data_IF_394373926352
#
_entry.id   IF_394373926352
#
_cell.length_a   1.000
_cell.length_b   1.000
_cell.length_c   1.000
_cell.angle_alpha   90.00
_cell.angle_beta   90.00
_cell.angle_gamma   90.00
#
_symmetry.space_group_name_H-M   'P 1'
#
loop_
_entity.id
_entity.type
_entity.pdbx_description
1 polymer ?
#
# COMPACT_ATOMS: atom_id res chain seq x y z
N UNK A 1 -6.28 -16.91 18.45
CA UNK A 1 -5.58 -15.04 18.69
C UNK A 1 -5.89 -14.64 17.64
N UNK A 2 -7.46 -13.52 17.69
CA UNK A 2 -7.47 -12.73 16.45
C UNK A 2 -6.17 -11.69 16.45
N UNK A 3 -5.59 -11.63 15.15
CA UNK A 3 -4.72 -10.55 14.74
C UNK A 3 -4.84 -9.65 14.85
N UNK A 4 -4.19 -8.30 15.49
CA UNK A 4 -5.12 -7.04 15.62
C UNK A 4 -4.53 -6.37 14.21
N UNK A 5 -5.20 -4.97 14.27
CA UNK A 5 -4.72 -4.08 12.58
C UNK A 5 -3.87 -3.41 12.76
N UNK A 6 -2.57 -3.17 13.93
CA UNK A 6 -1.62 -2.96 13.89
C UNK A 6 -0.57 -3.93 13.53
N UNK A 7 -0.62 -5.24 14.21
CA UNK A 7 0.09 -6.56 13.58
C UNK A 7 -0.12 -6.91 12.21
N UNK A 8 -1.28 -6.52 11.34
CA UNK A 8 -1.53 -6.96 9.77
C UNK A 8 -0.52 -5.62 9.09
N UNK A 9 -0.56 -4.35 10.06
CA UNK A 9 0.01 -3.57 9.39
C UNK A 9 1.72 -3.29 9.35
N UNK A 10 2.22 -4.04 10.60
CA UNK A 10 3.54 -4.65 10.97
C UNK A 10 4.27 -5.27 9.66
N UNK A 11 3.09 -6.34 9.53
CA UNK A 11 3.31 -7.64 9.00
C UNK A 11 3.52 -6.96 7.33
N UNK A 12 2.71 -6.23 6.52
CA UNK A 12 2.70 -5.96 5.35
C UNK A 12 3.09 -4.29 5.00
N UNK A 13 3.22 -3.41 5.83
CA UNK A 13 3.88 -2.39 5.68
C UNK A 13 4.79 -2.27 6.07
N UNK A 14 5.41 -2.85 6.79
CA UNK A 14 7.61 -2.76 6.92
C UNK A 14 8.17 -2.11 6.10
N UNK A 15 8.12 -1.94 4.82
CA UNK A 15 8.75 -1.25 3.55
C UNK A 15 8.49 -0.27 4.05
N UNK A 16 7.15 0.49 3.83
CA UNK A 16 6.64 1.53 4.05
C UNK A 16 7.00 2.33 5.60
N UNK A 17 6.79 1.42 6.31
CA UNK A 17 7.56 1.92 7.84
C UNK A 17 8.45 2.26 7.74
N UNK A 18 9.83 1.80 6.98
CA UNK A 18 11.49 2.43 6.80
C UNK A 18 11.66 2.79 6.11
N UNK A 19 10.51 3.47 4.91
CA UNK A 19 10.91 4.28 4.49
C UNK A 19 11.60 3.70 2.83
N UNK A 20 11.04 2.38 2.56
CA UNK A 20 11.79 1.88 1.79
C UNK A 20 10.70 1.65 0.34
N UNK A 21 9.40 1.93 0.52
CA UNK A 21 8.41 2.30 -0.05
C UNK A 21 7.11 3.34 -0.22
N UNK A 22 6.72 3.85 -1.13
CA UNK A 22 5.91 4.96 -0.92
C UNK A 22 4.30 4.63 -0.31
N UNK A 23 4.21 3.56 -0.38
CA UNK A 23 3.15 2.87 0.15
C UNK A 23 2.84 1.79 -0.28
N UNK A 24 1.76 1.06 0.99
CA UNK A 24 1.41 -0.55 1.10
C UNK A 24 0.00 -0.34 1.27
N UNK A 25 -0.94 -1.41 0.49
CA UNK A 25 -1.84 -1.71 0.35
C UNK A 25 -2.14 -2.83 1.19
N UNK A 26 -3.02 -3.72 2.27
CA UNK A 26 -3.19 -4.91 2.82
C UNK A 26 -5.04 -4.89 2.73
N UNK A 27 -5.07 -6.14 3.22
CA UNK A 27 -6.44 -6.12 3.54
C UNK A 27 -6.71 -6.93 4.86
N UNK A 28 -7.60 -6.37 5.74
CA UNK A 28 -7.87 -6.89 7.21
C UNK A 28 -9.37 -7.24 7.17
N UNK A 29 -9.25 -8.56 8.28
CA UNK A 29 -11.12 -8.56 8.42
C UNK A 29 -10.67 -8.39 9.91
N UNK A 30 -12.34 -7.32 10.47
CA UNK A 30 -12.52 -7.16 11.30
C UNK A 30 -13.00 -8.56 12.44
N UNK A 31 -12.70 -8.54 13.58
CA UNK A 31 -13.81 -9.45 14.35
C UNK A 31 -15.01 -8.60 14.64
N UNK A 32 -16.29 -10.05 14.99
CA UNK A 32 -17.13 -9.67 15.16
C UNK A 32 -17.02 -8.64 16.59
N UNK A 33 -17.88 -7.37 16.72
CA UNK A 33 -17.31 -5.98 17.58
C UNK A 33 -16.28 -5.40 17.70
N UNK A 34 -15.06 -5.23 16.90
CA UNK A 34 -14.56 -4.52 16.59
C UNK A 34 -14.70 -3.65 15.62
N UNK A 35 -14.26 -2.32 16.64
CA UNK A 35 -15.05 -1.13 15.43
C UNK A 35 -13.58 -0.41 14.97
N UNK A 36 -13.97 -0.60 13.68
CA UNK A 36 -12.79 -0.32 12.29
C UNK A 36 -12.39 1.38 12.52
N UNK A 37 -13.46 2.18 13.21
CA UNK A 37 -12.92 3.91 13.53
C UNK A 37 -12.07 3.67 14.53
N UNK A 38 -12.27 2.95 15.61
CA UNK A 38 -11.10 3.35 16.89
C UNK A 38 -9.61 2.38 16.30
N UNK A 39 -10.10 1.36 15.51
CA UNK A 39 -8.63 0.10 15.08
C UNK A 39 -7.67 1.76 14.20
N UNK A 40 -8.63 2.08 13.20
CA UNK A 40 -8.04 3.11 12.36
C UNK A 40 -6.88 4.39 13.28
N UNK A 41 -8.23 4.58 13.99
CA UNK A 41 -7.45 6.08 14.76
C UNK A 41 -6.35 5.89 16.25
N UNK A 42 -6.17 4.70 16.55
CA UNK A 42 -5.30 4.31 17.07
C UNK A 42 -3.80 4.05 16.14
N UNK A 43 -4.11 3.32 15.09
CA UNK A 43 -2.70 3.41 14.03
C UNK A 43 -2.21 4.67 13.54
N UNK A 44 -3.28 5.26 13.05
CA UNK A 44 -3.06 7.02 12.86
C UNK A 44 -2.17 7.72 13.65
N UNK A 45 -2.92 7.82 14.72
CA UNK A 45 -2.08 8.42 16.15
C UNK A 45 -0.43 8.47 16.67
N UNK A 46 0.09 6.52 15.96
CA UNK A 46 1.09 6.03 15.94
C UNK A 46 2.33 6.85 14.84
N UNK A 47 1.40 6.81 13.44
CA UNK A 47 1.86 7.09 12.51
C UNK A 47 2.00 8.28 11.79
N UNK A 48 1.04 8.94 11.44
CA UNK A 48 1.01 10.40 11.39
C UNK A 48 2.17 11.11 12.04
N UNK A 49 2.73 11.18 12.99
CA UNK A 49 3.78 12.04 13.67
C UNK A 49 5.25 11.32 13.12
N UNK A 50 5.34 10.30 12.26
CA UNK A 50 5.96 9.99 11.03
C UNK A 50 5.96 10.28 9.43
N UNK A 51 5.25 10.89 9.72
CA UNK A 51 4.72 11.27 7.97
C UNK A 51 3.59 10.06 7.69
N UNK A 52 3.22 9.17 7.77
CA UNK A 52 2.39 8.53 7.06
C UNK A 52 1.50 7.85 7.26
N UNK A 53 0.55 8.29 7.17
CA UNK A 53 -1.18 8.28 6.78
C UNK A 53 -1.42 6.62 6.30
N UNK A 54 -3.01 6.66 6.80
CA UNK A 54 -2.93 5.35 6.59
C UNK A 54 -5.14 5.43 6.37
N UNK A 55 -5.56 4.94 5.63
CA UNK A 55 -6.67 5.19 5.13
C UNK A 55 -7.25 3.80 4.46
N UNK A 56 -8.78 3.77 4.73
CA UNK A 56 -9.27 2.51 4.21
C UNK A 56 -10.01 2.95 3.01
N UNK A 57 -9.87 2.32 1.81
CA UNK A 57 -10.20 2.70 0.69
C UNK A 57 -11.33 1.71 0.10
N UNK A 58 -11.76 0.77 0.61
CA UNK A 58 -13.43 -0.37 0.97
C UNK A 58 -13.60 -0.77 1.84
N UNK A 59 -14.61 -0.78 2.51
CA UNK A 59 -15.30 -1.77 3.73
C UNK A 59 -16.83 -2.64 3.19
N UNK A 60 -16.27 -3.68 3.09
CA UNK A 60 -17.36 -4.74 3.07
C UNK A 60 -18.35 -4.97 4.40
N UNK A 61 -18.65 -5.08 5.05
CA UNK A 61 -20.02 -4.82 5.74
C UNK A 61 -20.12 -6.45 6.34
N UNK A 62 -20.55 -7.25 5.40
CA UNK A 62 -21.23 -8.68 5.25
C UNK A 62 -19.35 -9.04 5.63
N UNK A 63 -18.59 -9.07 4.78
CA UNK A 63 -17.33 -10.04 5.64
C UNK A 63 -16.21 -9.30 6.62
N UNK A 64 -16.91 -8.15 7.38
CA UNK A 64 -15.98 -6.67 7.56
C UNK A 64 -14.85 -6.94 7.46
N UNK A 65 -14.64 -7.36 6.10
CA UNK A 65 -13.47 -6.56 4.96
C UNK A 65 -12.78 -5.41 4.86
N UNK A 66 -11.71 -4.50 5.50
CA UNK A 66 -11.26 -3.42 4.43
C UNK A 66 -9.82 -4.04 4.05
N UNK A 67 -10.03 -2.98 2.82
CA UNK A 67 -8.66 -2.58 2.15
C UNK A 67 -7.86 -1.05 2.96
N UNK A 68 -7.06 -0.96 3.02
CA UNK A 68 -6.14 -0.42 3.65
C UNK A 68 -4.99 0.23 2.83
N UNK A 69 -5.02 1.77 2.97
CA UNK A 69 -3.58 2.07 1.78
C UNK A 69 -3.19 2.79 3.31
N UNK A 70 -1.99 2.42 3.57
CA UNK A 70 -0.79 3.02 4.43
C UNK A 70 0.26 3.72 3.21
N UNK A 71 0.52 5.21 3.36
CA UNK A 71 1.50 6.04 2.29
C UNK A 71 2.06 6.89 3.23
N UNK A 72 3.55 7.54 2.55
CA UNK A 72 4.01 8.62 2.26
C UNK A 72 3.64 10.27 1.81
N UNK A 73 2.78 11.06 2.20
CA UNK A 73 2.46 11.99 1.31
C UNK A 73 2.96 12.52 0.14
N UNK A 74 4.21 13.08 0.74
CA UNK A 74 5.74 13.23 0.37
C UNK A 74 6.33 12.29 -0.60
N UNK A 75 6.45 10.86 -0.71
CA UNK A 75 6.78 10.13 -1.80
C UNK A 75 5.88 9.75 -2.65
N UNK A 76 4.56 9.91 -2.65
CA UNK A 76 3.29 10.35 -3.60
C UNK A 76 3.52 11.10 -4.72
N UNK A 77 3.58 12.07 -4.03
CA UNK A 77 3.94 13.78 -4.60
C UNK A 77 4.85 13.28 -5.92
N UNK A 78 6.04 12.71 -5.23
CA UNK A 78 7.53 12.79 -6.13
C UNK A 78 6.69 11.84 -7.37
N UNK A 79 5.94 10.55 -7.19
CA UNK A 79 5.39 9.66 -8.28
C UNK A 79 4.56 10.74 -9.20
N UNK A 80 3.50 11.62 -8.38
CA UNK A 80 2.66 12.38 -9.21
C UNK A 80 3.21 13.50 -10.15
N UNK A 81 4.63 13.88 -9.78
CA UNK A 81 5.57 14.81 -10.28
C UNK A 81 5.86 14.57 -11.73
N UNK A 82 6.14 12.91 -11.76
CA UNK A 82 6.45 12.26 -12.86
C UNK A 82 5.89 12.54 -14.07
N UNK A 83 6.41 13.26 -15.33
CA UNK A 83 4.85 13.98 -15.99
C UNK A 83 3.88 12.20 -16.89
N UNK A 84 5.19 11.33 -17.02
CA UNK A 84 4.81 9.79 -17.51
C UNK A 84 3.42 9.33 -16.34
N UNK A 85 3.92 9.30 -15.01
CA UNK A 85 2.95 9.01 -14.14
C UNK A 85 1.53 9.23 -14.30
N UNK A 86 1.75 11.17 -14.41
CA UNK A 86 0.45 11.67 -14.29
C UNK A 86 -0.43 11.51 -15.58
N UNK A 87 0.17 11.51 -16.91
CA UNK A 87 -0.20 11.69 -18.02
C UNK A 87 -0.86 9.98 -18.21
N UNK A 88 -0.31 9.00 -17.38
CA UNK A 88 -1.13 8.00 -17.64
C UNK A 88 -2.11 7.81 -16.41
N UNK A 89 -1.93 8.28 -15.15
CA UNK A 89 -2.93 8.50 -14.48
C UNK A 89 -4.68 9.03 -14.93
N UNK A 90 -4.48 9.99 -15.84
CA UNK A 90 -5.31 11.31 -16.44
C UNK A 90 -5.84 10.35 -17.14
N UNK A 91 -5.04 9.50 -17.89
CA UNK A 91 -5.57 8.79 -19.13
C UNK A 91 -6.92 7.72 -18.47
N UNK A 92 -6.31 7.23 -17.16
CA UNK A 92 -6.97 6.31 -16.50
C UNK A 92 -8.30 6.88 -16.12
N UNK A 93 -8.93 8.50 -16.27
CA UNK A 93 -9.85 8.88 -15.55
C UNK A 93 -9.59 9.88 -14.00
N UNK A 94 -8.28 10.02 -13.55
CA UNK A 94 -7.65 10.51 -12.20
C UNK A 94 -6.98 11.37 -12.60
N UNK A 95 -7.42 12.67 -11.81
CA UNK A 95 -6.94 13.86 -11.70
C UNK A 95 -7.23 14.84 -11.02
N UNK A 96 -6.13 15.43 -10.15
CA UNK A 96 -6.08 16.08 -8.76
C UNK A 96 -4.90 16.20 -8.11
N UNK A 97 -4.94 16.43 -7.22
CA UNK A 97 -4.24 15.86 -5.89
C UNK A 97 -3.84 14.28 -5.56
N UNK A 98 -3.31 14.16 -4.83
CA UNK A 98 -3.00 12.26 -4.97
C UNK A 98 -4.74 12.02 -3.76
N UNK A 99 -4.70 12.61 -2.99
CA UNK A 99 -6.02 12.39 -2.00
C UNK A 99 -7.10 12.54 -2.89
N UNK A 100 -7.44 13.33 -4.19
CA UNK A 100 -8.71 13.22 -5.04
C UNK A 100 -8.34 12.05 -5.87
N UNK A 101 -7.04 11.73 -5.91
CA UNK A 101 -6.98 10.49 -7.26
C UNK A 101 -7.25 9.22 -6.47
N UNK A 102 -6.98 8.80 -4.95
CA UNK A 102 -7.02 8.00 -3.84
C UNK A 102 -8.46 7.79 -3.62
N UNK A 103 -9.31 9.02 -3.41
CA UNK A 103 -10.47 9.16 -3.12
C UNK A 103 -11.52 8.64 -4.39
N UNK A 104 -11.25 8.89 -5.54
CA UNK A 104 -11.30 8.24 -6.80
C UNK A 104 -11.83 7.21 -6.65
N UNK A 105 -10.49 6.31 -6.51
CA UNK A 105 -10.35 4.50 -6.39
C UNK A 105 -11.05 4.00 -5.49
N UNK A 106 -10.98 4.80 -4.38
CA UNK A 106 -12.16 3.81 -3.07
C UNK A 106 -13.65 3.98 -3.64
N UNK A 107 -14.02 5.06 -3.90
CA UNK A 107 -15.10 5.19 -4.87
C UNK A 107 -15.33 4.42 -5.99
N UNK A 108 -14.78 4.17 -6.81
CA UNK A 108 -14.60 3.00 -8.01
C UNK A 108 -14.77 1.60 -7.39
N UNK A 109 -13.93 1.60 -5.98
CA UNK A 109 -14.17 0.13 -5.05
C UNK A 109 -15.51 0.00 -4.64
N UNK A 110 -15.72 1.16 -4.00
CA UNK A 110 -17.30 1.04 -3.43
C UNK A 110 -18.77 0.87 -4.33
N UNK A 111 -18.48 1.36 -5.52
CA UNK A 111 -19.31 0.54 -6.73
C UNK A 111 -19.08 -0.70 -7.40
N UNK A 112 -18.54 -1.48 -6.49
CA UNK A 112 -18.14 -2.50 -7.32
C UNK A 112 -17.31 -3.05 -8.03
N UNK A 113 -17.49 -1.80 -8.75
CA UNK A 113 -16.31 -1.51 -9.95
C UNK A 113 -15.21 -2.61 -10.23
N UNK A 114 -14.56 -3.19 -11.61
CA UNK A 114 -13.02 -3.89 -11.65
C UNK A 114 -12.19 -3.16 -10.62
N UNK A 115 -11.36 -3.66 -9.94
CA UNK A 115 -10.03 -3.36 -8.98
C UNK A 115 -9.46 -2.49 -10.01
N UNK A 116 -8.89 -1.20 -9.87
CA UNK A 116 -8.07 -0.49 -10.08
C UNK A 116 -6.72 -0.95 -10.37
N UNK A 117 -6.35 -1.60 -10.69
CA UNK A 117 -4.70 -1.79 -11.13
C UNK A 117 -3.94 -1.37 -11.14
N UNK A 118 -4.40 0.46 -11.53
CA UNK A 118 -3.36 1.34 -12.01
C UNK A 118 -2.45 1.90 -10.77
N UNK A 119 -3.26 1.38 -9.25
CA UNK A 119 -3.04 1.52 -7.95
C UNK A 119 -1.45 1.28 -8.07
N UNK A 120 -1.36 0.62 -8.77
CA UNK A 120 0.01 -0.21 -8.63
C UNK A 120 1.00 1.19 -8.29
N UNK A 121 0.79 1.93 -9.24
CA UNK A 121 1.82 3.06 -9.88
C UNK A 121 2.06 4.22 -8.36
N UNK A 122 1.00 4.25 -7.32
CA UNK A 122 0.88 4.67 -6.18
C UNK A 122 1.47 3.72 -5.17
N UNK A 123 1.39 2.51 -5.15
CA UNK A 123 2.45 1.68 -4.66
C UNK A 123 4.04 1.70 -5.11
N UNK A 124 4.31 2.79 -5.76
CA UNK A 124 5.63 2.99 -6.02
C UNK A 124 6.29 1.45 -7.43
N UNK A 125 5.32 1.12 -7.50
CA UNK A 125 5.94 0.50 -9.00
C UNK A 125 6.28 0.73 -10.28
N UNK A 126 6.99 0.19 -11.08
CA UNK A 126 7.49 0.91 -12.63
C UNK A 126 6.28 1.39 -12.97
N UNK A 127 6.43 2.08 -14.17
CA UNK A 127 5.23 2.49 -14.73
C UNK A 127 4.82 1.51 -15.72
N UNK A 128 6.03 1.00 -16.56
CA UNK A 128 6.09 -0.05 -17.26
C UNK A 128 5.28 -1.81 -16.82
N UNK A 129 5.72 -1.74 -15.50
CA UNK A 129 4.86 -2.99 -15.13
C UNK A 129 3.50 -3.05 -14.72
N UNK A 130 3.47 -1.48 -14.19
CA UNK A 130 1.77 -1.27 -13.83
C UNK A 130 0.79 -1.76 -15.34
N UNK A 131 1.61 -1.01 -16.44
CA UNK A 131 0.84 -1.07 -17.65
C UNK A 131 0.90 -2.72 -18.28
N UNK A 132 1.91 -3.54 -17.81
CA UNK A 132 2.43 -4.91 -18.38
C UNK A 132 1.16 -5.52 -17.65
N UNK A 133 1.17 -5.57 -16.71
CA UNK A 133 0.02 -6.37 -15.57
C UNK A 133 -1.10 -6.22 -16.47
N UNK A 134 -1.55 -4.43 -16.25
CA UNK A 134 -3.01 -4.68 -17.33
C UNK A 134 -3.32 -4.92 -18.15
N UNK A 135 -2.42 -5.06 -18.85
CA UNK A 135 -2.43 -5.32 -20.40
C UNK A 135 -2.73 -7.17 -20.58
N UNK A 136 -1.62 -7.83 -19.40
CA UNK A 136 -1.83 -9.31 -19.60
C UNK A 136 -1.70 -9.77 -17.79
N UNK A 137 -2.52 -9.52 -17.23
CA UNK A 137 -2.69 -10.04 -15.63
C UNK A 137 -2.23 -11.51 -15.35
N UNK A 138 -2.27 -12.41 -16.24
CA UNK A 138 -1.95 -13.67 -16.06
C UNK A 138 -0.40 -14.22 -16.49
N UNK A 139 0.24 -13.44 -17.49
CA UNK A 139 1.69 -13.38 -18.22
C UNK A 139 2.57 -13.46 -16.89
N UNK A 140 3.56 -14.74 -16.74
CA UNK A 140 3.94 -14.68 -15.97
C UNK A 140 4.99 -13.84 -15.28
N UNK A 141 5.48 -12.42 -15.96
CA UNK A 141 7.06 -11.40 -15.99
C UNK A 141 8.20 -12.02 -15.74
N UNK A 142 9.10 -11.04 -15.55
CA UNK A 142 10.28 -11.71 -15.35
C UNK A 142 10.78 -12.02 -14.05
N UNK A 143 10.29 -11.47 -13.08
CA UNK A 143 10.36 -11.68 -11.16
C UNK A 143 8.86 -11.64 -10.80
N UNK A 144 8.52 -12.12 -9.63
CA UNK A 144 7.03 -11.73 -8.37
C UNK A 144 8.18 -11.39 -7.02
N UNK A 145 7.66 -10.72 -6.75
CA UNK A 145 7.76 -10.35 -4.78
C UNK A 145 6.57 -9.18 -4.48
N UNK A 146 7.08 -7.98 -4.18
CA UNK A 146 6.23 -6.40 -3.64
C UNK A 146 5.51 -6.94 -5.12
N UNK A 147 5.61 -6.63 -6.17
CA UNK A 147 4.72 -6.85 -7.42
C UNK A 147 5.20 -7.93 -8.56
N UNK A 148 4.35 -8.00 -9.72
CA UNK A 148 5.03 -9.12 -10.79
C UNK A 148 5.56 -7.79 -11.76
N UNK A 149 6.96 -8.35 -11.48
CA UNK A 149 7.86 -7.10 -12.58
C UNK A 149 8.02 -7.76 -14.07
N UNK A 150 8.05 -7.01 -15.23
CA UNK A 150 7.55 -7.25 -16.32
C UNK A 150 9.46 -6.55 -17.10
N UNK A 151 9.73 -5.58 -17.00
CA UNK A 151 10.89 -4.72 -17.17
C UNK A 151 12.19 -5.64 -16.54
N UNK A 152 13.30 -5.17 -15.57
CA UNK A 152 14.52 -5.33 -15.13
C UNK A 152 14.05 -6.53 -14.52
N UNK A 153 14.93 -7.73 -14.22
CA UNK A 153 14.63 -8.77 -13.31
C UNK A 153 15.92 -8.60 -12.61
N UNK A 154 17.27 -7.80 -12.71
CA UNK A 154 17.63 -8.14 -11.37
C UNK A 154 17.31 -6.96 -10.58
N UNK A 155 17.09 -5.71 -11.17
CA UNK A 155 16.84 -4.76 -10.47
C UNK A 155 15.54 -4.61 -9.14
N UNK A 156 14.62 -5.53 -10.12
CA UNK A 156 13.24 -5.86 -9.01
C UNK A 156 13.19 -6.79 -8.37
N UNK A 157 14.53 -7.91 -8.59
CA UNK A 157 14.76 -9.12 -7.38
C UNK A 157 15.66 -8.56 -6.32
N UNK A 158 16.24 -7.44 -6.55
CA UNK A 158 17.15 -6.84 -5.54
C UNK A 158 16.69 -5.60 -4.45
N UNK A 159 15.20 -5.38 -5.69
CA UNK A 159 14.45 -4.57 -4.12
C UNK A 159 13.51 -5.25 -3.70
N UNK A 160 12.95 -6.45 -3.98
CA UNK A 160 12.45 -7.49 -3.04
C UNK A 160 12.95 -7.95 -2.29
N UNK A 161 14.75 -8.42 -2.70
CA UNK A 161 15.08 -8.81 -1.23
C UNK A 161 15.35 -7.60 -0.25
N UNK A 162 15.25 -6.33 -0.28
CA UNK A 162 15.76 -5.58 0.41
C UNK A 162 14.40 -5.52 1.12
N UNK A 163 12.69 -5.69 0.72
CA UNK A 163 11.72 -5.39 1.60
C UNK A 163 11.64 -6.71 2.34
N UNK A 164 11.94 -7.67 2.10
CA UNK A 164 11.38 -9.17 2.69
C UNK A 164 12.48 -9.01 3.53
N UNK A 165 13.51 -8.26 3.49
CA UNK A 165 14.88 -8.22 4.63
C UNK A 165 13.94 -6.96 5.60
N UNK A 166 13.45 -6.12 5.31
CA UNK A 166 13.52 -4.84 6.25
C UNK A 166 11.56 -5.75 6.80
N UNK A 167 10.82 -6.21 6.29
CA UNK A 167 9.82 -6.88 7.16
C UNK A 167 10.29 -8.06 7.58
N UNK A 168 11.40 -8.93 7.48
CA UNK A 168 11.60 -9.93 8.41
C UNK A 168 12.68 -8.82 9.67
N UNK A 169 13.42 -8.12 9.52
CA UNK A 169 13.88 -7.28 11.18
C UNK A 169 12.38 -6.82 11.23
N UNK A 170 11.69 -5.88 10.92
CA UNK A 170 10.58 -5.00 11.90
C UNK A 170 9.62 -5.90 12.46
N UNK A 171 8.99 -7.24 11.97
CA UNK A 171 8.70 -8.14 12.43
C UNK A 171 9.00 -8.87 13.59
N UNK A 172 10.35 -9.01 13.75
CA UNK A 172 11.36 -9.14 14.58
C UNK A 172 11.33 -8.33 15.75
N UNK A 173 11.64 -6.85 15.30
CA UNK A 173 11.54 -5.92 16.93
C UNK A 173 10.26 -5.79 17.49
N UNK A 174 9.17 -6.18 16.11
CA UNK A 174 7.77 -6.09 16.68
C UNK A 174 7.66 -6.60 17.73
N UNK A 175 7.45 -8.33 17.61
CA UNK A 175 7.93 -9.43 18.28
C UNK A 175 8.47 -9.07 19.75
N UNK A 176 9.52 -8.51 19.98
CA UNK A 176 10.39 -7.96 20.87
C UNK A 176 9.57 -6.76 21.69
N UNK A 177 8.62 -6.04 21.18
CA UNK A 177 7.76 -5.79 21.65
C UNK A 177 7.98 -3.95 21.59
N UNK A 178 8.73 -3.77 20.66
CA UNK A 178 8.97 -2.31 19.81
C UNK A 178 7.63 -2.26 19.80
N UNK A 179 7.31 -0.65 19.84
CA UNK A 179 5.66 0.09 19.09
C UNK A 179 6.05 0.55 17.95
N UNK A 180 4.45 0.45 17.52
CA UNK A 180 4.73 1.02 15.81
C UNK A 180 5.10 2.39 15.89
N UNK A 181 4.94 3.40 16.45
CA UNK A 181 5.67 4.58 16.24
C UNK A 181 6.71 4.71 16.64
N UNK A 182 7.76 3.83 17.23
CA UNK A 182 9.28 3.52 16.92
C UNK A 182 10.16 2.93 15.87
N UNK A 183 9.22 1.99 14.90
CA UNK A 183 9.10 0.74 13.82
C UNK A 183 9.00 1.85 12.28
N UNK A 184 8.16 3.04 12.61
CA UNK A 184 8.16 3.79 11.99
C UNK A 184 9.42 5.17 11.94
N UNK A 185 9.98 5.08 10.90
CA UNK A 185 10.77 6.14 10.42
C UNK A 185 10.58 7.76 10.17
N UNK A 186 10.73 8.53 10.45
CA UNK A 186 10.87 9.78 9.71
C UNK A 186 10.75 10.30 8.56
#
# INVERSE_FOLDING_TARGET
>A
MTISLETELVRQCAPTLAGLKPASLFRYVFAPGQDPARALFAVTQALEPKGIRVQILSYHLASRGALFYGFRPWELHQILKEPANSSFLKRQGYTGSCEEILDAMALRLSRKGSFPHEIGLLLGYPLEDVKAYMAAPREKGVCSGCWKAYGNREQAACYFAKCRKCTQVYWRCYCAGTPLSRLAVA
#
